data_IF_516052984326
#
_entry.id   IF_516052984326
#
_cell.length_a   1.000
_cell.length_b   1.000
_cell.length_c   1.000
_cell.angle_alpha   90.00
_cell.angle_beta   90.00
_cell.angle_gamma   90.00
#
_symmetry.space_group_name_H-M   'P 1'
#
loop_
_entity.id
_entity.type
_entity.pdbx_description
1 polymer ?
#
# COMPACT_ATOMS: atom_id res chain seq x y z
N UNK A 1 -67.42 -49.94 71.17
CA UNK A 1 -66.56 -51.15 70.66
C UNK A 1 -66.94 -50.88 69.15
N UNK A 2 -65.62 -50.89 68.66
CA UNK A 2 -63.98 -50.87 68.87
C UNK A 2 -63.55 -51.00 67.55
N UNK A 3 -62.47 -50.26 67.61
CA UNK A 3 -61.46 -50.88 66.85
C UNK A 3 -60.81 -49.60 65.28
N UNK A 4 -59.36 -49.77 65.56
CA UNK A 4 -59.19 -48.78 64.92
C UNK A 4 -58.24 -49.20 63.65
N UNK A 5 -58.50 -48.27 62.85
CA UNK A 5 -57.89 -48.87 61.46
C UNK A 5 -55.99 -47.85 61.29
N UNK A 6 -55.70 -48.69 61.27
CA UNK A 6 -54.08 -48.41 61.14
C UNK A 6 -53.97 -47.43 59.89
N UNK A 7 -53.64 -46.29 60.37
CA UNK A 7 -52.74 -45.23 59.03
C UNK A 7 -51.77 -45.82 58.58
N UNK A 8 -51.49 -46.23 57.57
CA UNK A 8 -50.46 -46.41 56.76
C UNK A 8 -49.64 -45.64 56.56
N UNK A 9 -48.64 -44.94 56.97
CA UNK A 9 -48.25 -43.40 56.53
C UNK A 9 -47.08 -44.18 55.32
N UNK A 10 -47.53 -44.00 54.40
CA UNK A 10 -46.96 -44.02 53.47
C UNK A 10 -45.66 -43.23 52.94
N UNK A 11 -44.40 -42.89 53.52
CA UNK A 11 -43.82 -42.39 53.55
C UNK A 11 -42.93 -42.27 51.71
N UNK A 12 -43.00 -40.97 50.96
CA UNK A 12 -42.59 -41.28 49.92
C UNK A 12 -41.47 -40.39 49.85
N UNK A 13 -40.23 -40.97 50.14
CA UNK A 13 -38.81 -40.87 50.48
C UNK A 13 -38.75 -39.80 48.72
N UNK A 14 -38.84 -38.79 48.44
CA UNK A 14 -38.84 -37.86 47.28
C UNK A 14 -37.29 -37.78 47.13
N UNK A 15 -36.46 -38.30 46.46
CA UNK A 15 -35.37 -38.16 46.04
C UNK A 15 -35.33 -36.68 45.83
N UNK A 16 -34.39 -35.74 46.15
CA UNK A 16 -33.98 -34.35 46.16
C UNK A 16 -32.81 -34.57 44.80
N UNK A 17 -32.93 -35.12 43.39
CA UNK A 17 -31.75 -34.80 43.05
C UNK A 17 -31.43 -33.61 42.92
N UNK A 18 -30.66 -33.06 43.83
CA UNK A 18 -29.24 -32.12 43.95
C UNK A 18 -28.87 -32.01 41.91
N UNK A 19 -29.13 -31.20 41.74
CA UNK A 19 -28.61 -30.94 40.08
C UNK A 19 -27.42 -29.68 40.60
N UNK A 20 -26.48 -30.45 40.99
CA UNK A 20 -25.28 -29.26 41.22
C UNK A 20 -25.30 -28.99 39.83
N UNK A 21 -25.79 -28.01 38.96
CA UNK A 21 -25.50 -27.50 37.91
C UNK A 21 -24.05 -26.45 38.43
N UNK A 22 -22.49 -26.70 38.13
CA UNK A 22 -21.38 -26.50 37.72
C UNK A 22 -22.05 -25.25 37.33
N UNK A 23 -22.30 -23.91 37.60
CA UNK A 23 -22.51 -22.62 37.32
C UNK A 23 -20.55 -22.20 37.12
N UNK A 24 -19.91 -22.81 36.10
CA UNK A 24 -18.82 -21.98 35.89
C UNK A 24 -19.15 -20.32 35.86
N UNK A 25 -18.41 -19.76 36.52
CA UNK A 25 -19.01 -18.29 36.95
C UNK A 25 -17.85 -17.97 35.86
N UNK A 26 -18.23 -17.82 34.46
CA UNK A 26 -17.25 -16.87 33.21
C UNK A 26 -17.50 -16.18 33.86
N UNK A 27 -15.77 -15.32 34.59
CA UNK A 27 -15.64 -14.16 35.26
C UNK A 27 -15.08 -13.20 34.03
N UNK A 28 -15.42 -13.66 32.68
CA UNK A 28 -15.03 -12.41 31.62
C UNK A 28 -16.09 -11.64 31.34
N UNK A 29 -15.52 -10.28 31.46
CA UNK A 29 -16.55 -9.52 30.76
C UNK A 29 -16.70 -9.10 29.45
N UNK A 30 -17.61 -9.70 29.38
CA UNK A 30 -18.53 -10.05 28.11
C UNK A 30 -17.34 -8.97 27.11
N UNK A 31 -16.33 -8.50 26.16
CA UNK A 31 -16.23 -7.92 25.34
C UNK A 31 -16.47 -8.41 24.18
N UNK A 32 -17.17 -7.18 23.95
CA UNK A 32 -17.90 -7.69 22.10
C UNK A 32 -16.53 -7.34 21.21
N UNK A 33 -16.93 -8.86 20.59
CA UNK A 33 -16.07 -8.72 19.20
C UNK A 33 -15.86 -7.55 19.12
N UNK A 34 -14.52 -6.52 18.72
CA UNK A 34 -14.40 -5.16 18.13
C UNK A 34 -14.79 -5.27 16.80
N UNK A 35 -15.96 -4.30 16.56
CA UNK A 35 -16.90 -4.13 15.65
C UNK A 35 -15.34 -3.50 14.28
N UNK A 36 -15.18 -5.02 13.33
CA UNK A 36 -14.53 -4.74 12.66
C UNK A 36 -13.98 -3.88 12.14
N UNK A 37 -12.60 -2.82 12.21
CA UNK A 37 -12.06 -1.57 11.80
C UNK A 37 -12.59 -1.57 9.97
N UNK A 38 -13.60 0.06 9.69
CA UNK A 38 -13.51 -0.16 8.25
C UNK A 38 -11.88 0.00 7.89
N UNK A 39 -11.99 0.27 6.47
CA UNK A 39 -10.93 0.09 5.85
C UNK A 39 -10.23 1.09 5.38
N UNK A 40 -10.84 2.54 5.46
CA UNK A 40 -10.68 4.03 5.15
C UNK A 40 -11.59 4.81 5.63
N UNK A 41 -10.81 5.67 6.16
CA UNK A 41 -11.31 6.97 7.23
C UNK A 41 -11.11 7.13 8.38
N UNK A 42 -12.02 7.62 9.52
CA UNK A 42 -12.21 7.88 10.56
C UNK A 42 -11.73 6.76 11.36
N UNK A 43 -11.34 6.13 11.97
CA UNK A 43 -10.99 4.35 13.12
C UNK A 43 -10.40 3.63 12.16
N UNK A 44 -10.23 3.74 10.95
CA UNK A 44 -9.28 2.64 9.83
C UNK A 44 -7.91 2.77 10.58
N UNK A 45 -7.32 1.45 10.17
CA UNK A 45 -5.98 1.20 11.17
C UNK A 45 -4.95 2.39 9.73
N UNK A 46 -4.44 3.14 10.53
CA UNK A 46 -3.14 3.61 9.86
C UNK A 46 -1.87 2.91 9.11
N UNK A 47 -1.80 1.70 9.62
CA UNK A 47 -0.63 0.70 9.43
C UNK A 47 -1.08 0.24 8.30
N UNK A 48 -2.43 -0.32 7.66
CA UNK A 48 -2.91 -0.92 6.94
C UNK A 48 -2.92 0.36 6.06
N UNK A 49 -3.50 1.76 6.02
CA UNK A 49 -3.69 2.88 5.22
C UNK A 49 -2.18 3.44 4.78
N UNK A 50 -0.95 3.20 5.11
CA UNK A 50 0.24 4.05 4.79
C UNK A 50 0.63 2.61 4.08
N UNK A 51 0.19 1.91 4.44
CA UNK A 51 1.02 0.51 3.13
C UNK A 51 0.48 0.38 2.27
N UNK A 52 -0.83 0.80 2.10
CA UNK A 52 -1.32 0.50 0.41
C UNK A 52 -0.59 1.76 -0.48
N UNK A 53 -0.54 2.89 0.54
CA UNK A 53 -0.07 4.29 0.01
C UNK A 53 1.31 3.81 -0.41
N UNK A 54 2.44 3.10 -0.03
CA UNK A 54 3.53 2.68 -0.17
C UNK A 54 4.14 1.67 -1.40
N UNK A 55 2.74 0.95 -1.25
CA UNK A 55 2.66 -0.11 -2.19
C UNK A 55 1.98 0.72 -3.76
N UNK A 56 1.27 1.53 -3.56
CA UNK A 56 0.88 2.22 -4.64
C UNK A 56 2.21 2.71 -5.44
N UNK A 57 3.34 3.63 -4.25
CA UNK A 57 4.60 4.20 -4.91
C UNK A 57 5.48 3.26 -5.25
N UNK A 58 5.36 1.87 -4.73
CA UNK A 58 6.64 1.12 -5.33
C UNK A 58 5.73 0.46 -6.56
N UNK A 59 4.60 0.42 -7.15
CA UNK A 59 4.27 -0.01 -8.37
C UNK A 59 4.87 0.81 -9.44
N UNK A 60 5.14 2.51 -9.86
CA UNK A 60 6.19 3.15 -10.35
C UNK A 60 7.32 3.16 -9.91
N UNK A 61 7.99 2.69 -8.70
CA UNK A 61 9.39 2.37 -8.33
C UNK A 61 10.08 1.48 -9.02
N UNK A 62 9.60 0.15 -9.13
CA UNK A 62 10.39 -0.62 -9.76
C UNK A 62 10.56 -0.74 -11.06
N UNK A 63 9.66 -0.57 -12.14
CA UNK A 63 10.20 -0.15 -13.49
C UNK A 63 10.91 0.79 -14.00
N UNK A 64 10.94 1.91 -12.84
CA UNK A 64 12.05 3.26 -12.96
C UNK A 64 13.51 2.91 -12.16
N UNK A 65 13.79 2.26 -11.32
CA UNK A 65 14.88 1.65 -11.36
C UNK A 65 15.54 0.21 -11.98
N UNK A 66 14.14 -0.35 -12.81
CA UNK A 66 14.90 -1.47 -14.14
C UNK A 66 15.51 -0.55 -15.15
N UNK A 67 16.72 -0.31 -15.14
CA UNK A 67 17.58 0.61 -15.70
C UNK A 67 17.86 -0.12 -17.51
N UNK A 68 17.57 -0.12 -18.33
CA UNK A 68 17.66 -0.81 -19.54
C UNK A 68 19.14 -1.31 -19.76
N UNK A 69 19.69 -2.41 -20.36
CA UNK A 69 20.68 -3.03 -20.61
C UNK A 69 21.02 -2.57 -22.22
N UNK A 70 22.36 -1.92 -22.18
CA UNK A 70 22.30 -1.55 -23.88
C UNK A 70 23.35 -2.64 -24.43
N UNK A 71 24.12 -3.28 -23.73
CA UNK A 71 25.16 -3.99 -24.03
C UNK A 71 24.91 -5.49 -25.70
N UNK A 72 25.87 -4.62 -26.50
CA UNK A 72 25.60 -5.21 -27.70
C UNK A 72 24.39 -5.04 -28.60
N UNK A 73 24.09 -3.80 -28.71
CA UNK A 73 22.71 -3.10 -29.08
C UNK A 73 23.39 -2.26 -29.87
N UNK A 74 23.35 -2.22 -31.25
CA UNK A 74 23.14 -0.99 -31.96
C UNK A 74 22.53 0.19 -31.79
N UNK A 75 22.42 1.45 -32.54
CA UNK A 75 21.76 2.38 -32.58
C UNK A 75 20.28 2.30 -32.58
N UNK A 76 19.43 1.33 -33.51
CA UNK A 76 17.99 0.71 -33.21
C UNK A 76 17.67 0.21 -32.19
N UNK A 77 18.60 -1.04 -31.81
CA UNK A 77 18.25 -1.33 -30.33
C UNK A 77 18.45 -0.57 -29.23
N UNK A 78 19.24 -0.01 -29.19
CA UNK A 78 19.48 1.40 -27.80
C UNK A 78 17.94 2.27 -27.96
N UNK A 79 17.83 2.72 -29.06
CA UNK A 79 16.71 3.55 -29.34
C UNK A 79 15.28 2.95 -28.50
N UNK A 80 15.15 1.44 -29.06
CA UNK A 80 14.20 0.42 -28.86
C UNK A 80 13.96 0.26 -27.53
N UNK A 81 15.16 -0.14 -27.01
CA UNK A 81 15.26 -0.50 -25.59
C UNK A 81 15.04 0.70 -24.24
N UNK A 82 15.21 1.80 -25.00
CA UNK A 82 15.40 3.16 -24.17
C UNK A 82 13.56 3.81 -23.97
N UNK A 83 12.83 3.33 -25.46
CA UNK A 83 11.71 4.02 -25.81
C UNK A 83 10.68 2.64 -25.35
N UNK A 84 11.34 1.53 -24.53
CA UNK A 84 10.17 0.41 -24.00
C UNK A 84 10.50 0.45 -22.30
N UNK A 85 11.88 1.14 -22.19
CA UNK A 85 11.77 1.61 -20.82
C UNK A 85 11.27 2.32 -20.29
N UNK A 86 10.84 3.78 -21.29
CA UNK A 86 10.13 4.69 -21.00
C UNK A 86 9.10 4.43 -20.92
N UNK A 87 8.00 3.72 -21.79
CA UNK A 87 6.96 2.87 -22.07
C UNK A 87 6.65 2.43 -20.52
N UNK A 88 7.25 1.34 -20.50
CA UNK A 88 7.10 0.87 -18.63
C UNK A 88 6.89 1.79 -17.78
N UNK A 89 7.85 3.02 -18.07
CA UNK A 89 7.75 3.78 -16.54
C UNK A 89 6.59 4.46 -16.47
N UNK A 90 6.05 5.18 -17.82
CA UNK A 90 4.84 5.42 -17.70
C UNK A 90 3.94 4.73 -17.78
N UNK A 91 3.74 3.42 -18.01
CA UNK A 91 2.59 2.43 -17.31
C UNK A 91 2.93 2.40 -15.82
N UNK A 92 3.68 2.49 -15.33
CA UNK A 92 3.85 1.90 -13.95
C UNK A 92 3.32 3.15 -12.73
N UNK A 93 3.42 4.71 -13.63
CA UNK A 93 3.32 5.28 -13.11
C UNK A 93 1.76 6.17 -13.09
N UNK A 94 1.49 5.80 -14.36
CA UNK A 94 -0.31 5.67 -14.57
C UNK A 94 -0.93 4.64 -13.29
N UNK A 95 -0.34 3.57 -13.34
CA UNK A 95 -0.90 2.51 -12.28
C UNK A 95 -0.79 2.90 -11.18
N UNK A 96 0.64 3.30 -10.51
CA UNK A 96 0.27 3.72 -9.27
C UNK A 96 -0.65 5.22 -9.17
N UNK A 97 -0.75 6.06 -9.63
CA UNK A 97 -1.85 7.15 -9.79
C UNK A 97 -3.26 6.43 -9.38
N UNK A 98 -3.38 5.51 -10.10
CA UNK A 98 -4.85 4.97 -10.09
C UNK A 98 -5.19 3.82 -9.07
N UNK A 99 -4.06 3.15 -8.46
CA UNK A 99 -3.94 3.03 -6.65
C UNK A 99 -3.90 3.92 -5.74
N UNK A 100 -3.35 4.99 -5.79
CA UNK A 100 -3.26 5.94 -4.72
C UNK A 100 -5.00 6.74 -4.86
N UNK A 101 -5.56 6.96 -6.31
CA UNK A 101 -6.98 6.99 -6.23
C UNK A 101 -7.73 6.08 -5.83
N UNK A 102 -7.83 4.91 -5.06
CA UNK A 102 -8.68 4.00 -4.58
C UNK A 102 -8.32 3.58 -3.17
N UNK A 103 -7.20 4.32 -2.58
CA UNK A 103 -6.97 4.43 -1.19
C UNK A 103 -8.23 4.85 -0.25
N UNK A 104 -8.46 5.41 -0.58
CA UNK A 104 -9.40 6.20 0.29
C UNK A 104 -9.33 7.32 1.50
N UNK A 105 -10.20 8.00 2.37
CA UNK A 105 -9.77 8.31 2.73
C UNK A 105 -9.14 8.11 4.21
N UNK A 106 -7.84 8.96 4.68
CA UNK A 106 -6.80 8.79 5.33
C UNK A 106 -7.31 8.33 6.57
N UNK A 107 -7.13 7.46 7.73
CA UNK A 107 -7.56 7.65 9.05
C UNK A 107 -6.57 8.98 10.11
N UNK A 108 -5.72 9.19 9.42
CA UNK A 108 -5.02 10.24 10.38
C UNK A 108 -4.67 11.51 9.45
N UNK A 109 -5.14 12.94 10.18
CA UNK A 109 -5.34 13.96 9.66
C UNK A 109 -4.24 14.54 9.09
N UNK A 110 -3.77 15.58 7.66
CA UNK A 110 -3.02 15.84 6.74
C UNK A 110 -2.50 14.35 5.53
N UNK A 111 -3.07 12.89 5.52
CA UNK A 111 -2.78 12.16 5.07
C UNK A 111 -3.34 12.07 3.58
N UNK A 112 -4.09 12.74 3.74
CA UNK A 112 -5.00 13.08 2.15
C UNK A 112 -4.31 14.29 1.65
N UNK A 113 -4.07 14.91 2.10
CA UNK A 113 -2.94 16.26 1.80
C UNK A 113 -1.29 15.88 1.20
N UNK A 114 -1.41 14.71 1.82
CA UNK A 114 0.07 13.72 1.71
C UNK A 114 -0.04 13.16 0.22
N UNK A 115 -1.01 11.94 0.45
CA UNK A 115 -1.34 11.49 -1.13
C UNK A 115 -1.93 12.68 -2.54
N UNK A 116 -2.18 13.65 -1.87
CA UNK A 116 -2.15 14.60 -2.89
C UNK A 116 -1.16 14.93 -3.81
N UNK A 117 -0.09 15.53 -2.77
CA UNK A 117 1.34 16.02 -2.72
C UNK A 117 1.84 14.75 -3.58
N UNK A 118 1.86 13.68 -3.64
CA UNK A 118 2.70 12.69 -4.10
C UNK A 118 1.66 12.32 -5.62
N UNK A 119 0.34 12.37 -5.24
CA UNK A 119 0.02 11.85 -6.77
C UNK A 119 0.36 13.40 -7.85
N UNK A 120 0.55 14.65 -7.16
CA UNK A 120 0.46 15.75 -8.35
C UNK A 120 1.82 15.87 -8.56
N UNK A 121 3.47 15.15 -7.89
CA UNK A 121 4.68 14.79 -8.44
C UNK A 121 4.95 13.12 -9.21
N UNK A 122 3.74 12.58 -8.91
CA UNK A 122 3.80 11.79 -9.93
C UNK A 122 3.07 12.37 -11.61
N UNK A 123 2.24 13.18 -11.25
CA UNK A 123 2.35 13.55 -12.71
C UNK A 123 2.89 14.43 -13.48
N UNK A 124 3.68 15.01 -12.88
CA UNK A 124 4.85 16.00 -13.38
C UNK A 124 6.20 14.55 -13.87
N UNK A 125 6.10 13.82 -13.30
CA UNK A 125 7.39 12.88 -13.63
C UNK A 125 6.89 11.90 -14.88
N UNK A 126 5.36 11.90 -15.56
CA UNK A 126 4.90 11.24 -16.33
C UNK A 126 4.70 12.09 -17.12
N UNK A 127 4.67 13.47 -17.25
CA UNK A 127 4.95 14.42 -18.53
C UNK A 127 6.28 14.01 -18.98
N UNK A 128 7.14 14.43 -17.59
CA UNK A 128 8.80 14.96 -18.01
C UNK A 128 8.91 13.24 -19.04
N UNK A 129 8.49 12.22 -18.46
CA UNK A 129 9.44 10.82 -19.17
C UNK A 129 8.47 10.58 -20.19
N UNK A 130 7.51 10.81 -20.60
CA UNK A 130 6.95 11.36 -21.57
C UNK A 130 7.02 12.26 -22.77
N UNK A 131 7.49 13.55 -22.39
CA UNK A 131 8.37 14.27 -23.24
C UNK A 131 9.84 13.74 -23.61
N UNK A 132 10.48 12.70 -23.07
CA UNK A 132 11.30 11.86 -22.84
C UNK A 132 11.38 10.79 -24.35
N UNK A 133 10.49 10.59 -24.00
CA UNK A 133 10.22 9.39 -25.13
C UNK A 133 9.89 9.74 -26.05
N UNK A 134 9.31 10.82 -26.03
CA UNK A 134 8.55 11.64 -27.45
C UNK A 134 9.97 11.69 -28.46
N UNK A 135 10.67 12.34 -27.41
CA UNK A 135 12.83 13.30 -28.23
C UNK A 135 13.30 11.21 -28.48
N UNK A 136 13.25 10.61 -27.50
CA UNK A 136 13.52 9.39 -28.43
C UNK A 136 13.12 8.40 -29.30
N UNK A 137 11.64 8.27 -29.44
CA UNK A 137 10.98 7.79 -30.56
C UNK A 137 11.39 8.68 -32.03
N UNK A 138 11.21 9.98 -31.85
CA UNK A 138 11.27 10.75 -32.78
C UNK A 138 12.77 11.00 -33.63
N UNK A 139 13.74 10.43 -32.71
CA UNK A 139 15.11 10.49 -32.80
C UNK A 139 15.35 9.35 -34.52
N UNK A 140 15.94 9.84 -35.19
CA UNK A 140 16.25 8.74 -36.28
C UNK A 140 17.99 8.03 -36.09
N UNK A 141 17.86 6.68 -36.09
CA UNK A 141 18.78 5.69 -35.80
C UNK A 141 20.05 5.91 -36.58
N UNK A 142 19.38 6.30 -38.04
CA UNK A 142 20.35 6.15 -38.94
C UNK A 142 21.32 7.50 -39.29
N UNK A 143 20.74 8.42 -38.71
CA UNK A 143 21.41 9.97 -38.41
C UNK A 143 22.26 9.86 -37.01
N UNK A 144 23.28 9.21 -37.23
CA UNK A 144 24.21 9.07 -35.88
C UNK A 144 24.27 10.55 -35.18
N UNK A 145 24.56 11.82 -35.87
CA UNK A 145 24.80 12.77 -34.79
C UNK A 145 23.78 13.51 -34.13
N UNK A 146 22.19 13.29 -35.14
CA UNK A 146 21.11 13.89 -34.62
C UNK A 146 20.76 13.34 -33.20
N UNK A 147 20.99 11.48 -33.54
CA UNK A 147 20.36 10.77 -32.72
C UNK A 147 21.39 10.60 -31.16
N UNK A 148 22.44 11.21 -31.52
CA UNK A 148 23.47 10.81 -29.88
C UNK A 148 23.33 12.49 -29.81
N UNK A 149 22.85 13.07 -29.89
CA UNK A 149 22.27 14.95 -29.52
C UNK A 149 21.23 14.44 -28.63
N UNK A 150 20.07 14.03 -29.79
CA UNK A 150 18.61 13.56 -28.68
C UNK A 150 18.81 12.47 -27.62
N UNK A 151 19.76 11.82 -27.22
CA UNK A 151 19.92 11.16 -26.47
C UNK A 151 20.92 12.12 -25.29
N UNK A 152 21.30 12.55 -25.70
CA UNK A 152 22.25 13.76 -24.63
C UNK A 152 21.38 14.92 -23.82
N UNK A 153 20.39 15.15 -24.77
CA UNK A 153 19.15 15.92 -24.24
C UNK A 153 17.93 15.54 -22.80
N UNK A 154 17.73 14.24 -23.74
CA UNK A 154 16.97 13.18 -23.13
C UNK A 154 17.04 12.68 -21.73
N UNK A 155 19.13 12.68 -21.49
CA UNK A 155 19.77 12.16 -20.30
C UNK A 155 19.45 13.73 -19.31
N UNK A 156 19.77 14.45 -20.02
CA UNK A 156 19.85 15.70 -19.38
C UNK A 156 18.81 16.16 -18.33
N UNK A 157 17.37 16.06 -19.66
CA UNK A 157 15.83 16.37 -19.47
C UNK A 157 15.90 15.27 -17.67
N UNK A 158 15.70 13.91 -17.87
CA UNK A 158 16.05 13.11 -17.14
C UNK A 158 16.54 13.52 -15.71
N UNK A 159 17.79 13.78 -15.82
CA UNK A 159 18.56 14.20 -14.55
C UNK A 159 17.98 15.20 -13.55
N UNK A 160 17.17 16.03 -14.36
CA UNK A 160 16.50 17.19 -13.82
C UNK A 160 15.35 16.60 -13.37
N UNK A 161 14.79 15.30 -13.54
CA UNK A 161 13.46 14.88 -13.37
C UNK A 161 13.87 14.40 -11.67
N UNK A 162 12.73 15.12 -10.35
CA UNK A 162 12.43 14.83 -9.50
C UNK A 162 11.75 13.78 -8.66
N UNK A 163 11.44 13.18 -8.58
CA UNK A 163 11.25 11.93 -8.09
C UNK A 163 10.02 12.02 -7.09
N UNK A 164 8.73 12.30 -6.63
CA UNK A 164 8.46 12.50 -5.53
C UNK A 164 8.47 11.63 -4.55
N UNK A 165 9.62 12.55 -3.15
CA UNK A 165 9.76 11.81 -1.61
C UNK A 165 8.50 11.28 -0.83
N UNK A 166 8.15 10.47 -1.32
CA UNK A 166 6.87 9.87 -0.84
C UNK A 166 6.85 9.47 0.79
N UNK A 167 8.38 9.16 1.52
CA UNK A 167 8.36 8.83 2.16
C UNK A 167 8.64 9.41 3.33
N UNK A 168 9.48 11.01 3.00
CA UNK A 168 9.84 12.34 3.29
C UNK A 168 8.40 12.90 3.46
N UNK A 169 7.30 12.50 2.30
CA UNK A 169 6.03 13.38 3.05
C UNK A 169 5.10 12.95 4.00
N UNK A 170 5.35 11.39 4.20
CA UNK A 170 4.55 10.46 5.33
C UNK A 170 5.34 11.12 6.94
N UNK A 171 6.81 11.47 6.51
CA UNK A 171 7.19 11.90 7.79
C UNK A 171 6.84 13.33 8.08
N UNK A 172 5.94 13.72 7.67
CA UNK A 172 5.87 14.97 7.78
C UNK A 172 4.53 15.14 9.07
N UNK A 173 3.89 13.68 8.90
CA UNK A 173 3.10 13.62 10.11
C UNK A 173 3.64 12.98 11.07
N UNK A 174 3.66 13.00 12.44
CA UNK A 174 4.25 11.99 13.48
C UNK A 174 3.62 10.54 13.37
N UNK A 175 2.16 10.86 13.51
CA UNK A 175 1.32 9.74 13.03
C UNK A 175 1.32 8.87 12.07
N UNK A 176 1.74 9.62 10.78
CA UNK A 176 1.96 8.36 9.77
C UNK A 176 3.67 8.32 9.25
N UNK A 177 4.40 8.95 9.81
CA UNK A 177 5.57 8.73 10.41
C UNK A 177 6.11 6.83 11.32
N UNK A 178 5.01 7.38 12.06
CA UNK A 178 5.36 6.15 12.95
C UNK A 178 4.48 5.02 12.39
N UNK A 179 3.32 4.92 11.79
CA UNK A 179 2.65 3.86 10.86
C UNK A 179 3.60 3.01 9.44
N UNK A 180 4.47 4.30 8.85
CA UNK A 180 5.06 3.90 7.49
C UNK A 180 6.25 2.77 8.43
N UNK A 181 7.46 3.04 9.70
CA UNK A 181 7.85 2.19 10.11
C UNK A 181 7.55 1.21 10.34
N UNK A 182 5.90 0.67 10.32
CA UNK A 182 5.46 -0.79 10.83
C UNK A 182 4.95 -1.37 9.61
N UNK A 183 4.60 -0.42 8.08
CA UNK A 183 4.32 -0.56 7.40
C UNK A 183 5.13 -1.46 6.35
N UNK A 184 5.04 -2.81 5.72
CA UNK A 184 6.05 -3.61 4.77
C UNK A 184 6.30 -3.32 3.85
N UNK A 185 5.72 -2.70 2.74
CA UNK A 185 5.63 -1.91 1.55
C UNK A 185 6.28 -0.42 2.10
N UNK A 186 6.43 0.13 3.10
CA UNK A 186 7.45 1.53 3.22
C UNK A 186 8.71 0.68 3.38
N UNK A 187 8.92 -0.31 4.46
CA UNK A 187 10.01 -0.84 4.54
C UNK A 187 10.74 -1.21 3.27
N UNK A 188 10.45 -1.86 2.42
CA UNK A 188 10.49 -2.31 0.98
C UNK A 188 11.28 -0.83 0.05
N UNK A 189 10.04 -0.07 0.10
CA UNK A 189 10.24 1.34 -0.47
C UNK A 189 11.96 1.96 0.14
N UNK A 190 11.86 2.13 1.54
CA UNK A 190 13.31 2.46 1.82
C UNK A 190 14.28 1.69 0.92
N UNK A 191 14.16 0.23 1.19
CA UNK A 191 15.04 -0.73 0.91
C UNK A 191 15.46 -0.73 -0.93
N UNK A 192 14.65 -0.13 -1.72
CA UNK A 192 14.96 -0.17 -3.12
C UNK A 192 15.47 1.43 -3.35
N UNK A 193 14.47 2.36 -2.85
CA UNK A 193 15.52 3.80 -2.92
C UNK A 193 16.53 4.50 -1.98
N UNK A 194 16.92 3.07 -1.35
CA UNK A 194 18.55 3.78 -0.58
C UNK A 194 19.24 3.60 -1.63
N UNK A 195 20.30 4.65 -1.43
CA UNK A 195 21.50 5.06 -2.50
C UNK A 195 22.66 3.45 -1.94
N UNK A 196 22.86 3.28 -3.30
CA UNK A 196 23.80 2.61 -3.99
C UNK A 196 25.44 2.88 -3.88
#
# INVERSE_FOLDING_TARGET
MPRPSRLAVVVVLGGLLSLSGCASVVTGIPQADPAPRPETGRGADPVAWVDRVCGAVLTYTTPVLAQPNFDGADLAGIKQRLSDYLAASQTGLQQSRDQLGQIGPSPVGGGDDTVTRITAGLEQLQKDIGAAKEKVDAADPNNVPAFQAALGETQTSLAQVTAPDALGDLRTSPRLDKAAQQAANCTRLQTVTAPR
#
